data_IF_936530338505
#
_entry.id   IF_936530338505
#
_cell.length_a   1.000
_cell.length_b   1.000
_cell.length_c   1.000
_cell.angle_alpha   90.00
_cell.angle_beta   90.00
_cell.angle_gamma   90.00
#
_symmetry.space_group_name_H-M   'P 1'
#
loop_
_entity.id
_entity.type
_entity.pdbx_description
1 polymer ?
#
# COMPACT_ATOMS: atom_id res chain seq x y z
N UNK A 1 -5.07 -0.16 18.91
CA UNK A 1 -4.59 0.69 17.86
C UNK A 1 -6.14 1.86 16.91
N UNK A 2 -6.61 0.75 16.86
CA UNK A 2 -7.72 0.97 15.83
C UNK A 2 -8.88 2.35 16.59
N UNK A 3 -9.25 1.85 17.82
CA UNK A 3 -9.53 2.99 18.34
C UNK A 3 -9.51 4.56 18.32
N UNK A 4 -8.11 4.34 18.74
CA UNK A 4 -7.02 6.05 17.87
C UNK A 4 -7.06 6.17 16.94
N UNK A 5 -7.09 5.96 15.90
CA UNK A 5 -7.26 6.00 14.53
C UNK A 5 -8.69 6.67 14.13
N UNK A 6 -9.71 5.31 14.90
CA UNK A 6 -11.35 6.55 14.87
C UNK A 6 -10.56 7.92 15.50
N UNK A 7 -10.50 8.14 17.01
CA UNK A 7 -10.40 9.27 17.25
C UNK A 7 -9.51 10.56 16.57
N UNK A 8 -8.87 10.25 15.89
CA UNK A 8 -8.00 11.06 15.04
C UNK A 8 -8.69 11.41 13.66
N UNK A 9 -9.40 9.87 12.98
CA UNK A 9 -10.31 10.30 12.18
C UNK A 9 -11.39 11.64 12.38
N UNK A 10 -11.82 11.42 13.43
CA UNK A 10 -12.95 12.49 13.93
C UNK A 10 -12.86 13.73 14.31
N UNK A 11 -11.43 13.78 14.93
CA UNK A 11 -10.87 15.07 14.95
C UNK A 11 -10.16 15.60 13.79
N UNK A 12 -9.66 14.82 13.00
CA UNK A 12 -9.39 15.79 11.62
C UNK A 12 -10.79 16.12 10.90
N UNK A 13 -11.55 15.33 10.57
CA UNK A 13 -12.75 15.42 9.34
C UNK A 13 -13.35 17.20 9.27
N UNK A 14 -12.89 17.37 10.01
CA UNK A 14 -13.87 18.81 10.56
C UNK A 14 -12.42 19.80 10.00
N UNK A 15 -11.45 19.40 9.68
CA UNK A 15 -10.21 20.47 9.77
C UNK A 15 -9.32 19.98 7.98
N UNK A 16 -9.59 18.77 7.94
CA UNK A 16 -9.53 18.65 6.52
C UNK A 16 -10.25 19.28 5.26
N UNK A 17 -9.31 19.88 4.39
CA UNK A 17 -9.91 20.47 2.76
C UNK A 17 -10.76 19.44 2.27
N UNK A 18 -11.27 20.16 1.36
CA UNK A 18 -12.16 19.19 0.36
C UNK A 18 -11.34 18.38 -0.58
N UNK A 19 -9.87 18.70 -1.38
CA UNK A 19 -9.28 18.05 -1.86
C UNK A 19 -7.77 17.13 -0.97
N UNK A 20 -8.35 16.13 -1.79
CA UNK A 20 -7.36 15.15 -0.95
C UNK A 20 -6.94 14.60 -2.32
N UNK A 21 -6.45 14.92 -3.23
CA UNK A 21 -5.88 14.61 -4.45
C UNK A 21 -4.47 14.56 -4.40
N UNK A 22 -3.29 13.72 -4.62
CA UNK A 22 -2.03 13.76 -4.94
C UNK A 22 -1.59 14.77 -6.01
N UNK A 23 -0.18 15.70 -6.13
CA UNK A 23 -0.23 16.68 -6.80
C UNK A 23 0.15 15.39 -8.40
N UNK A 24 1.01 15.07 -8.45
CA UNK A 24 1.41 13.87 -9.01
C UNK A 24 -0.18 12.89 -9.69
N UNK A 25 -0.02 12.11 -10.69
CA UNK A 25 -0.97 10.90 -11.04
C UNK A 25 -0.26 10.56 -12.32
N UNK A 26 0.82 10.68 -12.90
CA UNK A 26 1.05 9.88 -13.66
C UNK A 26 2.12 9.11 -13.26
N UNK A 27 2.13 7.47 -13.49
CA UNK A 27 2.85 6.47 -12.92
C UNK A 27 4.33 7.06 -12.89
N UNK A 28 4.82 7.19 -14.35
CA UNK A 28 6.34 7.30 -14.14
C UNK A 28 7.06 8.68 -13.25
N UNK A 29 5.98 10.00 -13.50
CA UNK A 29 6.35 10.96 -12.28
C UNK A 29 6.46 10.43 -11.08
N UNK A 30 5.15 10.08 -10.75
CA UNK A 30 5.33 8.87 -9.26
C UNK A 30 6.82 8.79 -8.87
N UNK A 31 6.82 7.73 -9.42
CA UNK A 31 7.64 6.62 -9.17
C UNK A 31 9.49 7.34 -9.17
N UNK A 32 9.41 8.79 -9.88
CA UNK A 32 11.01 9.43 -9.95
C UNK A 32 10.55 10.28 -8.61
N UNK A 33 9.59 11.33 -8.39
CA UNK A 33 9.55 11.74 -7.07
C UNK A 33 9.61 11.08 -6.13
N UNK A 34 8.84 10.24 -6.00
CA UNK A 34 9.52 8.81 -4.30
C UNK A 34 11.06 8.62 -4.38
N UNK A 35 11.56 8.22 -5.68
CA UNK A 35 12.79 8.17 -5.55
C UNK A 35 13.55 9.03 -5.03
N UNK A 36 12.92 10.14 -5.46
CA UNK A 36 13.85 12.00 -4.84
C UNK A 36 13.69 12.38 -3.43
N UNK A 37 12.06 11.73 -3.21
CA UNK A 37 11.74 11.66 -1.75
C UNK A 37 12.36 10.64 -0.92
N UNK A 38 12.66 9.91 -0.77
CA UNK A 38 13.51 9.08 0.18
C UNK A 38 15.17 9.15 0.10
N UNK A 39 15.27 9.71 -0.99
CA UNK A 39 16.48 10.19 -0.74
C UNK A 39 17.37 10.69 0.31
N UNK A 40 18.00 10.18 0.81
CA UNK A 40 18.82 10.26 2.69
C UNK A 40 17.99 9.84 3.19
N UNK A 41 17.33 9.18 3.55
CA UNK A 41 16.63 8.59 4.55
C UNK A 41 16.61 7.05 4.05
N UNK A 42 16.53 6.48 3.10
CA UNK A 42 17.03 4.72 2.83
C UNK A 42 18.48 5.12 1.99
N UNK A 43 18.94 3.93 2.50
CA UNK A 43 20.12 2.87 1.62
C UNK A 43 20.11 3.41 0.44
N UNK A 44 21.22 3.83 -0.63
CA UNK A 44 21.31 4.27 -2.00
C UNK A 44 21.34 2.54 -2.59
N UNK A 45 20.38 2.20 -4.15
CA UNK A 45 20.63 0.81 -4.58
C UNK A 45 21.29 1.39 -5.47
N UNK A 46 22.46 0.18 -6.13
CA UNK A 46 23.21 0.42 -7.39
C UNK A 46 22.26 1.13 -8.54
N UNK A 47 22.91 1.20 -9.55
CA UNK A 47 22.54 1.57 -10.55
C UNK A 47 21.39 0.57 -12.03
N UNK A 48 22.43 -0.37 -11.53
CA UNK A 48 21.58 -1.58 -12.40
C UNK A 48 20.11 -2.08 -11.37
N UNK A 49 20.18 -1.84 -9.97
CA UNK A 49 19.35 -2.40 -9.20
C UNK A 49 17.67 -1.39 -9.79
N UNK A 50 18.24 0.02 -9.80
CA UNK A 50 17.67 1.09 -10.10
C UNK A 50 16.44 0.82 -11.32
N UNK A 51 16.90 -0.03 -11.84
CA UNK A 51 15.95 -0.20 -13.16
C UNK A 51 14.65 -1.53 -13.26
N UNK A 52 13.77 -0.41 -13.77
CA UNK A 52 12.37 -0.96 -13.38
C UNK A 52 11.74 -1.10 -15.09
N UNK A 53 10.58 -1.26 -15.26
CA UNK A 53 9.43 -1.17 -16.30
C UNK A 53 8.31 -0.89 -16.33
N UNK A 54 7.53 0.07 -16.64
CA UNK A 54 6.15 -0.03 -16.31
C UNK A 54 5.18 -0.50 -17.40
N UNK A 55 4.45 -1.38 -16.71
CA UNK A 55 3.42 -2.32 -17.58
C UNK A 55 2.58 -2.03 -17.31
N UNK A 56 0.81 -2.22 -18.19
CA UNK A 56 -0.28 -2.22 -17.81
C UNK A 56 -0.85 -3.54 -18.12
N UNK A 57 -1.92 -3.47 -16.91
CA UNK A 57 -2.76 -4.91 -17.10
C UNK A 57 -3.53 -4.93 -18.25
N UNK A 58 -3.94 -5.83 -18.89
CA UNK A 58 -4.92 -5.93 -20.25
C UNK A 58 -6.05 -5.87 -19.54
N UNK A 59 -6.72 -5.22 -20.18
CA UNK A 59 -7.94 -5.09 -20.17
C UNK A 59 -9.12 -5.97 -19.43
N UNK A 60 -8.82 -7.17 -20.14
CA UNK A 60 -9.72 -8.50 -19.86
C UNK A 60 -9.36 -9.20 -18.32
N UNK A 61 -8.37 -8.52 -17.93
CA UNK A 61 -7.85 -8.87 -16.07
C UNK A 61 -7.92 -7.81 -15.55
N UNK A 62 -8.49 -6.54 -15.56
CA UNK A 62 -8.62 -5.00 -15.14
C UNK A 62 -9.61 -5.68 -13.96
N UNK A 63 -11.06 -6.13 -13.81
CA UNK A 63 -12.03 -6.25 -12.69
C UNK A 63 -10.88 -7.22 -11.90
N UNK A 64 -9.81 -8.14 -11.95
CA UNK A 64 -9.74 -9.31 -11.45
C UNK A 64 -8.19 -9.11 -10.03
N UNK A 65 -7.88 -7.76 -11.06
CA UNK A 65 -6.21 -7.66 -10.55
C UNK A 65 -6.20 -6.15 -9.47
N UNK A 66 -5.31 -6.43 -8.54
CA UNK A 66 -4.88 -4.75 -7.98
C UNK A 66 -4.79 -3.47 -8.51
N UNK A 67 -4.71 -2.80 -8.04
CA UNK A 67 -4.91 -1.01 -8.45
C UNK A 67 -3.53 -1.04 -9.27
N UNK A 68 -2.53 -1.90 -8.32
CA UNK A 68 -0.77 -2.26 -9.01
C UNK A 68 -0.41 -3.26 -8.13
N UNK A 69 1.00 -3.50 -8.66
CA UNK A 69 1.34 -4.67 -8.29
C UNK A 69 3.20 -4.32 -8.71
N UNK A 70 3.77 -4.84 -7.80
CA UNK A 70 5.07 -5.75 -8.13
C UNK A 70 5.02 -6.99 -8.78
N UNK A 71 5.94 -7.12 -9.61
CA UNK A 71 6.33 -8.20 -10.02
C UNK A 71 8.13 -8.69 -9.93
N UNK A 72 8.12 -9.38 -9.10
CA UNK A 72 9.56 -9.84 -8.54
C UNK A 72 10.32 -10.80 -9.65
N UNK A 73 11.41 -9.85 -9.73
CA UNK A 73 12.43 -9.73 -11.19
C UNK A 73 12.92 -11.46 -10.43
N UNK A 74 13.17 -12.40 -12.11
CA UNK A 74 13.49 -13.47 -12.20
C UNK A 74 14.86 -13.90 -11.15
N UNK A 75 15.21 -15.01 -10.56
CA UNK A 75 16.38 -14.93 -9.70
C UNK A 75 17.79 -15.11 -10.20
N UNK A 76 17.71 -15.45 -11.75
CA UNK A 76 18.26 -15.30 -13.22
C UNK A 76 18.98 -14.17 -13.53
N UNK A 77 18.15 -13.57 -13.17
CA UNK A 77 17.73 -12.10 -14.23
C UNK A 77 17.09 -11.04 -13.11
N UNK A 78 18.16 -10.24 -12.40
CA UNK A 78 17.95 -9.75 -11.09
C UNK A 78 17.12 -8.35 -11.40
N UNK A 79 17.28 -7.67 -12.87
CA UNK A 79 17.47 -6.09 -13.10
C UNK A 79 16.18 -6.19 -14.31
N UNK A 80 15.16 -7.50 -14.03
CA UNK A 80 14.19 -7.58 -14.89
C UNK A 80 13.11 -6.95 -13.92
N UNK A 81 13.07 -5.72 -13.48
CA UNK A 81 12.03 -5.71 -12.06
C UNK A 81 10.87 -5.12 -13.28
N UNK A 82 9.32 -5.53 -13.14
CA UNK A 82 8.38 -4.87 -13.54
C UNK A 82 7.05 -4.51 -12.69
N UNK A 83 6.50 -3.37 -12.57
CA UNK A 83 5.73 -2.71 -12.17
C UNK A 83 4.06 -2.30 -12.78
N UNK A 84 3.04 -3.33 -12.38
CA UNK A 84 2.16 -3.54 -13.29
C UNK A 84 1.02 -2.50 -12.50
N UNK A 85 0.38 -1.69 -13.76
CA UNK A 85 -0.53 -0.58 -13.26
C UNK A 85 -1.97 -1.05 -14.03
N UNK A 86 -2.97 -1.30 -13.29
CA UNK A 86 -4.10 -1.45 -13.26
C UNK A 86 -5.19 -0.17 -13.68
N UNK A 87 -5.39 0.09 -14.68
CA UNK A 87 -6.08 1.41 -14.99
C UNK A 87 -7.79 1.61 -15.34
N UNK A 88 -8.09 -0.08 -14.90
CA UNK A 88 -9.71 -0.49 -15.00
C UNK A 88 -9.87 -0.17 -13.15
N UNK A 89 -9.35 -0.13 -12.57
CA UNK A 89 -9.12 0.33 -10.89
C UNK A 89 -9.65 1.46 -10.86
N UNK A 90 -10.96 2.06 -10.38
CA UNK A 90 -11.58 3.19 -9.72
C UNK A 90 -10.39 3.78 -8.48
N UNK A 91 -9.85 2.79 -7.87
CA UNK A 91 -9.26 3.56 -6.82
C UNK A 91 -8.10 3.80 -7.47
N UNK A 92 -7.45 3.31 -8.30
CA UNK A 92 -5.96 3.75 -8.26
C UNK A 92 -5.42 5.10 -8.97
N UNK A 93 -6.85 5.68 -9.01
CA UNK A 93 -6.50 7.26 -9.52
C UNK A 93 -6.03 7.86 -8.49
N UNK A 94 -7.01 7.71 -7.27
CA UNK A 94 -7.38 8.74 -6.16
C UNK A 94 -5.93 8.33 -4.87
N UNK A 95 -5.79 6.80 -5.13
CA UNK A 95 -4.35 6.10 -4.05
C UNK A 95 -2.99 5.92 -4.79
N UNK A 96 -2.98 6.95 -6.07
CA UNK A 96 -1.86 5.85 -6.47
C UNK A 96 -0.71 6.06 -6.08
N UNK A 97 -0.66 7.09 -5.74
CA UNK A 97 1.05 7.84 -5.15
C UNK A 97 1.45 6.76 -3.85
N UNK A 98 0.43 6.62 -2.93
CA UNK A 98 1.08 5.69 -1.91
C UNK A 98 0.78 4.05 -2.27
N UNK A 99 0.14 3.77 -3.28
CA UNK A 99 0.27 2.37 -3.75
C UNK A 99 1.42 2.21 -4.91
N UNK A 100 2.30 3.52 -5.36
CA UNK A 100 3.53 3.29 -5.97
C UNK A 100 4.44 3.44 -4.76
N UNK A 101 4.22 3.95 -3.95
CA UNK A 101 4.98 3.87 -2.79
C UNK A 101 5.42 2.32 -1.75
N UNK A 102 4.11 1.71 -1.88
CA UNK A 102 3.93 0.45 -1.74
C UNK A 102 4.67 -0.60 -2.80
N UNK A 103 4.48 -0.62 -3.69
CA UNK A 103 4.56 -1.76 -4.90
C UNK A 103 6.26 -1.25 -5.41
N UNK A 104 6.70 0.13 -5.44
CA UNK A 104 7.80 0.86 -5.78
C UNK A 104 8.94 1.29 -5.09
N UNK A 105 9.04 2.05 -4.77
CA UNK A 105 10.41 2.71 -3.78
C UNK A 105 9.66 3.90 -2.82
N UNK A 106 9.82 3.53 -1.75
CA UNK A 106 10.73 2.52 -1.18
C UNK A 106 10.31 1.37 -1.15
N UNK A 107 9.10 0.32 -1.48
CA UNK A 107 8.40 -0.32 -1.42
C UNK A 107 9.13 -2.20 -1.47
N UNK A 108 8.01 -2.33 -1.92
CA UNK A 108 8.51 -3.65 -2.51
C UNK A 108 9.33 -4.06 -3.21
N UNK A 109 9.65 -3.23 -4.72
CA UNK A 109 10.71 -3.31 -5.37
C UNK A 109 12.06 -3.07 -4.72
N UNK A 110 11.76 -1.92 -4.04
CA UNK A 110 13.43 -1.16 -3.59
C UNK A 110 13.76 -2.27 -2.19
N UNK A 111 13.05 -2.80 -1.68
CA UNK A 111 13.40 -3.91 -0.33
C UNK A 111 13.66 -5.14 -0.99
N UNK A 112 13.44 -5.56 -2.20
CA UNK A 112 13.83 -6.99 -3.01
C UNK A 112 15.17 -6.49 -3.72
N UNK A 113 15.55 -5.34 -4.64
CA UNK A 113 16.51 -4.93 -4.89
C UNK A 113 17.53 -5.43 -4.11
N UNK A 114 17.61 -4.31 -2.54
CA UNK A 114 18.41 -4.28 -1.79
C UNK A 114 18.89 -5.19 -0.93
N UNK A 115 17.75 -6.30 -0.62
CA UNK A 115 18.00 -7.69 0.04
C UNK A 115 19.06 -8.38 -1.14
N UNK A 116 18.35 -8.29 -2.46
CA UNK A 116 19.30 -8.96 -3.38
C UNK A 116 20.69 -8.57 -3.43
N UNK A 117 20.98 -7.19 -3.34
CA UNK A 117 22.43 -6.89 -3.24
C UNK A 117 23.13 -6.94 -2.00
N UNK A 118 22.67 -7.48 -1.02
CA UNK A 118 23.16 -7.61 0.16
C UNK A 118 23.00 -9.23 0.90
N UNK A 119 22.79 -9.89 0.63
CA UNK A 119 22.51 -11.37 0.62
C UNK A 119 23.30 -11.94 -0.52
N UNK A 120 24.73 -12.56 0.46
CA UNK A 120 25.12 -13.53 -0.36
C UNK A 120 24.61 -14.94 -0.37
N UNK A 121 23.38 -15.27 0.26
CA UNK A 121 22.85 -16.64 0.68
C UNK A 121 21.81 -16.52 -0.75
N UNK A 122 21.67 -17.39 -2.08
CA UNK A 122 20.79 -17.79 -3.01
C UNK A 122 19.54 -18.29 -2.35
N UNK A 123 19.51 -18.79 -1.35
CA UNK A 123 18.79 -19.50 -0.23
C UNK A 123 17.75 -18.75 -0.19
N UNK A 124 18.50 -17.93 0.67
CA UNK A 124 17.79 -16.73 1.66
C UNK A 124 16.25 -15.94 -0.01
N UNK A 125 17.02 -15.99 -0.82
CA UNK A 125 16.24 -15.00 -1.78
C UNK A 125 14.82 -16.05 -2.39
N UNK A 126 15.02 -17.06 -1.88
CA UNK A 126 13.52 -18.35 -2.21
C UNK A 126 12.37 -18.28 -0.98
N UNK A 127 13.28 -17.66 0.37
CA UNK A 127 12.56 -17.81 1.62
C UNK A 127 11.53 -16.38 1.35
N UNK A 128 10.49 -16.32 1.61
CA UNK A 128 9.43 -15.10 1.52
C UNK A 128 9.01 -15.49 2.74
N UNK A 129 8.68 -14.39 4.11
CA UNK A 129 7.77 -13.91 4.92
C UNK A 129 7.07 -13.04 4.61
N UNK A 130 5.54 -13.25 4.25
CA UNK A 130 4.90 -12.18 4.01
C UNK A 130 4.64 -11.21 5.05
N UNK A 131 4.46 -11.76 5.81
CA UNK A 131 4.47 -10.69 7.16
C UNK A 131 5.45 -9.39 7.16
N UNK A 132 6.62 -9.74 6.64
CA UNK A 132 7.75 -9.18 6.70
C UNK A 132 7.66 -7.82 5.79
N UNK A 133 7.41 -8.17 4.46
CA UNK A 133 7.13 -8.13 3.54
C UNK A 133 5.89 -6.72 3.38
N UNK A 134 4.60 -7.48 3.40
CA UNK A 134 3.63 -6.61 3.66
C UNK A 134 3.69 -5.00 4.50
N UNK A 135 4.67 -5.70 5.58
CA UNK A 135 4.74 -4.94 6.72
C UNK A 135 5.78 -3.72 6.59
N UNK A 136 6.87 -4.17 5.83
CA UNK A 136 7.81 -3.10 5.21
C UNK A 136 7.08 -1.90 4.17
N UNK A 137 5.94 -2.61 3.31
CA UNK A 137 5.77 -2.19 2.31
C UNK A 137 4.58 -0.87 2.99
N UNK A 138 3.71 -1.71 3.59
CA UNK A 138 2.62 -0.68 4.70
C UNK A 138 3.30 0.06 5.27
N UNK A 139 4.55 -0.10 5.83
CA UNK A 139 5.57 1.09 6.57
C UNK A 139 5.81 2.14 5.79
N UNK A 140 6.08 2.21 4.67
CA UNK A 140 6.98 3.02 3.83
C UNK A 140 5.40 3.87 2.88
N UNK A 141 4.63 2.97 2.69
CA UNK A 141 3.00 3.59 2.68
C UNK A 141 3.08 5.01 3.59
N UNK A 142 3.17 4.22 4.47
CA UNK A 142 1.87 4.89 5.46
C UNK A 142 3.49 6.53 5.60
N UNK A 143 4.85 6.40 5.42
CA UNK A 143 5.33 7.35 5.30
C UNK A 143 5.14 8.29 4.14
N UNK A 144 5.10 7.61 3.04
CA UNK A 144 4.57 8.62 1.67
C UNK A 144 3.36 9.72 1.85
N UNK A 145 2.76 9.35 2.74
CA UNK A 145 1.68 10.47 2.77
C UNK A 145 1.87 11.86 3.41
N UNK A 146 3.33 11.68 3.78
CA UNK A 146 4.28 12.58 4.08
C UNK A 146 5.05 13.54 3.78
N UNK A 147 5.34 12.68 2.54
CA UNK A 147 6.07 13.06 1.73
C UNK A 147 5.74 14.51 0.96
N UNK A 148 5.89 15.71 0.10
CA UNK A 148 5.71 16.56 -0.62
C UNK A 148 5.03 16.46 -2.15
N UNK A 149 3.99 15.84 -1.57
CA UNK A 149 3.21 14.80 -2.35
C UNK A 149 1.81 16.20 -3.13
N UNK A 150 1.46 17.31 -2.43
CA UNK A 150 1.26 18.09 -2.84
C UNK A 150 -0.15 18.25 -1.44
N UNK A 151 -0.56 17.38 -0.65
CA UNK A 151 -1.93 17.60 0.78
C UNK A 151 -0.83 18.61 1.59
N UNK A 152 -2.20 19.00 2.06
CA UNK A 152 -2.12 19.80 3.80
C UNK A 152 -1.32 18.67 4.44
N UNK A 153 -0.87 19.26 5.50
CA UNK A 153 -0.46 17.85 6.95
C UNK A 153 -1.94 17.51 7.61
N UNK A 154 -2.75 18.37 7.51
CA UNK A 154 -3.99 17.87 8.07
C UNK A 154 -4.91 16.50 7.33
N UNK A 155 -4.47 16.75 5.73
CA UNK A 155 -5.14 16.39 4.98
C UNK A 155 -3.99 14.24 4.53
N UNK A 156 -3.15 14.99 4.71
CA UNK A 156 -1.77 13.81 5.09
C UNK A 156 -1.94 12.93 6.23
N UNK A 157 -2.13 13.20 7.33
CA UNK A 157 -2.63 12.72 8.56
C UNK A 157 -3.89 12.29 8.44
N UNK A 158 -5.13 12.83 8.00
CA UNK A 158 -6.78 12.28 7.73
C UNK A 158 -6.24 10.99 6.68
N UNK A 159 -5.61 10.99 5.61
CA UNK A 159 -5.51 9.98 4.90
C UNK A 159 -4.39 8.63 5.65
N UNK A 160 -3.63 8.88 6.13
CA UNK A 160 -2.79 8.08 7.03
C UNK A 160 -3.77 7.51 7.95
N UNK A 161 -4.65 8.06 8.54
CA UNK A 161 -5.17 7.61 9.90
C UNK A 161 -6.29 6.13 9.19
N UNK A 162 -7.25 7.28 7.97
CA UNK A 162 -7.75 6.28 7.34
C UNK A 162 -7.56 4.99 6.79
N UNK A 163 -6.23 5.00 6.42
CA UNK A 163 -5.32 3.85 5.77
C UNK A 163 -5.23 3.04 6.91
N UNK A 164 -4.34 3.29 7.99
CA UNK A 164 -4.62 3.02 9.26
C UNK A 164 -5.37 1.80 9.72
N UNK A 165 -6.72 2.45 10.08
CA UNK A 165 -8.05 2.06 10.03
C UNK A 165 -8.72 0.82 9.79
N UNK A 166 -8.35 1.15 8.45
CA UNK A 166 -8.53 -0.22 7.54
C UNK A 166 -7.96 -1.24 7.65
N UNK A 167 -7.06 -0.83 7.23
CA UNK A 167 -5.60 -1.80 7.65
C UNK A 167 -6.30 -3.16 8.97
N UNK A 168 -6.39 -2.21 10.58
CA UNK A 168 -6.55 -2.63 11.67
C UNK A 168 -8.22 -3.41 11.29
N UNK A 169 -9.38 -2.75 11.08
CA UNK A 169 -10.23 -3.39 10.82
C UNK A 169 -10.27 -4.83 10.24
N UNK A 170 -9.83 -4.71 8.83
CA UNK A 170 -9.85 -5.98 7.99
C UNK A 170 -8.97 -7.44 8.62
N UNK A 171 -7.67 -6.61 9.16
CA UNK A 171 -6.78 -7.77 10.15
C UNK A 171 -7.58 -8.27 11.53
N UNK A 172 -8.47 -7.09 12.47
CA UNK A 172 -9.09 -7.92 13.54
C UNK A 172 -10.23 -8.65 13.19
N UNK A 173 -10.94 -8.37 11.66
CA UNK A 173 -12.05 -9.46 11.04
C UNK A 173 -11.43 -10.09 10.72
N UNK A 174 -10.08 -10.75 9.79
CA UNK A 174 -9.93 -11.76 9.55
C UNK A 174 -9.46 -12.62 10.42
N UNK A 175 -8.98 -11.95 11.84
CA UNK A 175 -8.23 -12.87 12.98
C UNK A 175 -9.50 -13.30 13.88
N UNK A 176 -10.60 -12.63 13.50
CA UNK A 176 -11.88 -13.26 14.30
C UNK A 176 -12.64 -14.01 13.53
N UNK A 177 -12.87 -14.62 12.48
CA UNK A 177 -13.15 -15.23 11.46
C UNK A 177 -12.39 -16.63 11.56
N UNK A 178 -11.11 -16.34 11.18
CA UNK A 178 -10.08 -17.55 10.92
C UNK A 178 -9.64 -18.04 11.49
N UNK A 179 -9.11 -17.33 13.01
CA UNK A 179 -8.53 -17.86 13.91
C UNK A 179 -9.43 -18.35 14.91
N UNK A 180 -10.24 -17.04 15.95
CA UNK A 180 -10.97 -17.74 16.85
C UNK A 180 -12.62 -17.71 16.28
N UNK A 181 -12.80 -18.42 15.26
CA UNK A 181 -13.96 -18.33 14.94
C UNK A 181 -15.36 -18.11 14.90
N UNK A 182 -14.99 -16.72 15.03
CA UNK A 182 -16.18 -16.15 14.66
C UNK A 182 -17.39 -16.63 14.00
N UNK A 183 -18.55 -16.29 14.24
CA UNK A 183 -19.89 -16.88 13.54
C UNK A 183 -20.40 -15.54 13.25
N UNK A 184 -21.03 -15.46 12.06
CA UNK A 184 -21.78 -14.24 11.07
C UNK A 184 -22.41 -13.15 12.03
N UNK A 185 -22.99 -13.47 12.88
CA UNK A 185 -23.62 -12.62 13.49
C UNK A 185 -22.30 -12.04 14.60
N UNK A 186 -21.55 -12.60 15.07
CA UNK A 186 -20.49 -11.73 15.82
C UNK A 186 -19.23 -11.00 14.90
N UNK A 187 -19.28 -11.60 13.70
CA UNK A 187 -18.68 -10.68 12.68
C UNK A 187 -19.55 -9.07 12.43
N UNK A 188 -20.98 -9.62 11.92
CA UNK A 188 -21.46 -8.48 11.40
C UNK A 188 -21.57 -7.41 13.22
N UNK A 189 -21.65 -8.19 14.12
CA UNK A 189 -21.66 -6.98 15.35
C UNK A 189 -20.61 -6.23 15.34
N UNK A 190 -19.18 -7.01 15.34
CA UNK A 190 -18.09 -5.87 15.55
C UNK A 190 -17.77 -4.86 14.18
N UNK A 191 -18.42 -5.61 13.18
CA UNK A 191 -18.41 -4.61 11.56
C UNK A 191 -19.40 -3.21 12.14
N UNK A 192 -20.77 -3.38 13.07
CA UNK A 192 -21.36 -2.25 13.02
C UNK A 192 -21.03 -1.39 14.50
N UNK A 193 -20.21 -1.48 15.27
CA UNK A 193 -19.12 -1.49 16.10
C UNK A 193 -18.61 0.10 15.52
N UNK A 194 -18.17 -0.23 14.09
CA UNK A 194 -17.11 0.22 13.35
C UNK A 194 -17.92 1.41 12.12
N UNK A 195 -18.96 1.03 11.66
CA UNK A 195 -19.46 1.35 10.49
C UNK A 195 -21.07 1.44 10.98
N UNK A 196 -22.06 2.75 10.24
CA UNK A 196 -23.48 2.31 10.35
C UNK A 196 -23.68 1.47 9.21
N UNK A 197 -23.45 0.23 9.23
CA UNK A 197 -23.79 -1.19 8.18
C UNK A 197 -25.21 -1.27 8.27
N UNK A 198 -25.93 -1.55 7.31
CA UNK A 198 -26.67 -2.38 7.25
C UNK A 198 -26.61 -3.72 6.57
N UNK A 199 -27.71 -4.52 6.71
CA UNK A 199 -27.20 -6.06 6.56
C UNK A 199 -26.84 -6.32 5.02
N UNK A 200 -27.03 -5.36 4.29
CA UNK A 200 -26.34 -5.47 3.08
C UNK A 200 -24.90 -5.23 2.87
N UNK A 201 -24.36 -4.10 3.47
CA UNK A 201 -23.25 -4.10 3.26
C UNK A 201 -22.59 -5.13 4.48
N UNK A 202 -23.01 -5.53 5.64
CA UNK A 202 -22.53 -6.76 6.00
C UNK A 202 -22.34 -8.12 5.21
N UNK A 203 -23.39 -8.37 4.36
CA UNK A 203 -23.57 -9.58 3.62
C UNK A 203 -22.08 -9.20 2.28
N UNK A 204 -21.36 -8.05 1.89
CA UNK A 204 -20.63 -7.87 1.23
C UNK A 204 -19.35 -7.95 1.42
N UNK A 205 -18.85 -7.94 2.82
CA UNK A 205 -17.75 -7.76 3.78
C UNK A 205 -17.50 -9.11 4.02
#
# INVERSE_FOLDING_TARGET
RMQKELETISSLSKKTGPDLSFRLTDPPAILADLQTQMSGDFPVLSESSKKYEIRYVPAQLESTLSPAFYLTAPLDDPTRNVIYINNGSTSAKDELYPTLAHEGFPGHLYQTVYFREHTHNPLAALLTCSGANEGWATYVEQLSYFYDNGLSEENSAYQAAMRSFSLCFHSLLDIGINYDGWSKDRAAAFVRTCFDADDALVEEL
#
